data_IF_187316635920
#
_entry.id   IF_187316635920
#
_cell.length_a   1.000
_cell.length_b   1.000
_cell.length_c   1.000
_cell.angle_alpha   90.00
_cell.angle_beta   90.00
_cell.angle_gamma   90.00
#
_symmetry.space_group_name_H-M   'P 1'
#
loop_
_entity.id
_entity.type
_entity.pdbx_description
1 polymer ?
#
# COMPACT_ATOMS: atom_id res chain seq x y z
N UNK A 1 15.35 -5.49 5.40
CA UNK A 1 14.35 -5.12 4.65
C UNK A 1 13.31 -4.84 5.54
N UNK A 2 12.87 -3.75 5.43
CA UNK A 2 10.94 -3.06 5.61
C UNK A 2 10.13 -3.98 4.79
N UNK A 3 8.96 -3.69 5.77
CA UNK A 3 8.20 -4.73 5.39
C UNK A 3 7.65 -3.11 3.83
N UNK A 4 7.08 -3.19 3.00
CA UNK A 4 6.57 -2.16 2.18
C UNK A 4 5.61 -2.71 0.85
N UNK A 5 4.88 -1.90 0.74
CA UNK A 5 3.26 -2.28 0.06
C UNK A 5 3.64 -1.22 -0.67
N UNK A 6 2.94 -1.86 -2.10
CA UNK A 6 2.58 -0.70 -3.41
C UNK A 6 1.37 -0.26 -3.57
N UNK A 7 1.82 0.99 -4.03
CA UNK A 7 0.67 2.05 -4.21
C UNK A 7 0.70 2.09 -6.06
N UNK A 8 0.15 1.69 -6.56
CA UNK A 8 -0.54 1.52 -8.82
C UNK A 8 -1.27 2.62 -9.11
N UNK A 9 -0.79 3.34 -9.94
CA UNK A 9 -1.42 4.25 -11.01
C UNK A 9 -2.49 3.26 -11.15
N UNK A 10 -3.80 3.29 -10.89
CA UNK A 10 -4.58 3.07 -12.59
C UNK A 10 -4.69 3.40 -13.14
N UNK A 11 -3.92 4.44 -14.11
CA UNK A 11 -4.06 4.93 -15.06
C UNK A 11 -2.94 4.85 -16.00
N UNK A 12 -2.01 5.10 -15.57
CA UNK A 12 -0.54 4.94 -15.76
C UNK A 12 0.36 3.51 -15.02
N UNK A 13 -0.18 3.30 -14.44
CA UNK A 13 0.60 2.40 -14.05
C UNK A 13 1.95 1.92 -12.58
N UNK A 14 2.13 3.59 -13.12
CA UNK A 14 3.26 4.21 -11.84
C UNK A 14 3.18 3.35 -10.60
N UNK A 15 4.30 3.53 -10.00
CA UNK A 15 4.29 2.19 -8.86
C UNK A 15 4.75 3.37 -7.79
N UNK A 16 4.63 3.24 -6.77
CA UNK A 16 5.82 3.91 -5.25
C UNK A 16 5.28 2.94 -4.17
N UNK A 17 6.41 2.53 -3.71
CA UNK A 17 6.51 2.18 -2.14
C UNK A 17 6.07 2.72 -1.29
N UNK A 18 4.93 1.92 -0.52
CA UNK A 18 4.83 2.48 0.47
C UNK A 18 4.70 1.85 2.09
N UNK A 19 5.00 2.61 3.09
CA UNK A 19 4.61 2.15 4.19
C UNK A 19 3.11 2.15 5.50
N UNK A 20 3.15 0.81 5.73
CA UNK A 20 1.79 0.85 6.51
C UNK A 20 1.86 1.35 7.96
N UNK A 21 1.63 2.37 8.76
CA UNK A 21 1.95 2.30 9.99
C UNK A 21 1.61 0.95 10.90
N UNK A 22 1.08 0.49 11.02
CA UNK A 22 0.25 -1.20 11.56
C UNK A 22 1.00 -1.98 10.38
N UNK A 23 1.10 -3.17 11.28
CA UNK A 23 1.39 -4.43 10.97
C UNK A 23 0.06 -5.49 9.92
N UNK A 24 0.12 -5.59 8.64
CA UNK A 24 -0.92 -6.06 7.98
C UNK A 24 -1.51 -7.21 8.40
N UNK A 25 -0.47 -8.19 8.91
CA UNK A 25 -1.20 -9.42 9.71
C UNK A 25 -1.93 -9.24 10.45
N UNK A 26 -1.86 -7.98 11.53
CA UNK A 26 -2.67 -7.82 12.79
C UNK A 26 -3.75 -7.71 12.53
N UNK A 27 -4.24 -7.00 10.69
CA UNK A 27 -5.13 -6.19 10.22
C UNK A 27 -6.48 -7.73 10.28
N UNK A 28 -6.32 -8.93 10.24
CA UNK A 28 -7.39 -9.57 10.00
C UNK A 28 -7.77 -10.14 11.56
N UNK A 29 -8.44 -10.23 11.71
CA UNK A 29 -9.31 -10.22 13.46
C UNK A 29 -8.86 -11.79 13.49
N UNK A 30 -8.51 -12.41 14.44
CA UNK A 30 -8.77 -14.20 14.70
C UNK A 30 -10.05 -14.98 14.15
N UNK A 31 -11.19 -14.18 14.75
CA UNK A 31 -12.68 -14.64 14.27
C UNK A 31 -12.64 -14.69 12.46
N UNK A 32 -11.89 -14.05 11.93
CA UNK A 32 -12.07 -13.78 10.33
C UNK A 32 -11.48 -14.78 9.80
N UNK A 33 -10.24 -15.46 10.80
CA UNK A 33 -9.06 -16.59 9.81
C UNK A 33 -9.77 -17.82 10.06
N UNK A 34 -11.15 -17.99 10.64
CA UNK A 34 -11.75 -19.43 10.64
C UNK A 34 -11.10 -20.73 10.07
N UNK A 35 -10.03 -20.65 11.41
CA UNK A 35 -9.26 -21.70 11.65
C UNK A 35 -7.87 -21.75 10.78
N UNK A 36 -7.45 -21.13 9.82
CA UNK A 36 -5.91 -21.10 8.87
C UNK A 36 -5.02 -20.26 9.60
N UNK A 37 -3.86 -21.08 9.35
CA UNK A 37 -2.71 -20.43 9.88
C UNK A 37 -2.44 -19.31 8.86
N UNK A 38 -2.32 -18.06 9.26
CA UNK A 38 -1.78 -17.18 8.40
C UNK A 38 -0.35 -16.74 7.99
N UNK A 39 0.44 -17.11 7.18
CA UNK A 39 1.51 -16.82 7.13
C UNK A 39 1.98 -15.85 6.06
N UNK A 40 1.17 -15.04 5.61
CA UNK A 40 1.48 -14.26 4.83
C UNK A 40 0.04 -12.99 4.52
N UNK A 41 0.46 -11.68 4.05
CA UNK A 41 -0.60 -10.83 3.55
C UNK A 41 0.40 -10.13 2.82
N UNK A 42 -0.13 -10.29 1.20
CA UNK A 42 0.21 -8.85 0.16
C UNK A 42 -1.30 -7.71 -0.02
N UNK A 43 -0.51 -6.47 0.61
CA UNK A 43 -1.69 -5.47 0.05
C UNK A 43 -0.60 -4.53 -1.11
N UNK A 44 -2.08 -4.16 -2.00
CA UNK A 44 -1.79 -3.42 -3.41
C UNK A 44 -2.93 -2.29 -3.42
N UNK A 45 -2.46 -0.87 -2.86
CA UNK A 45 -3.08 0.17 -3.16
C UNK A 45 -3.38 0.69 -5.02
N UNK A 46 -4.37 0.56 -4.95
CA UNK A 46 -4.98 1.26 -6.44
C UNK A 46 -5.27 3.04 -6.41
N UNK A 47 -4.61 3.73 -7.10
CA UNK A 47 -4.85 5.37 -6.74
C UNK A 47 -4.85 5.90 -8.61
N UNK A 48 -5.16 6.91 -8.35
CA UNK A 48 -4.39 8.06 -9.52
C UNK A 48 -3.09 8.61 -9.18
N UNK A 49 -2.53 8.49 -9.75
CA UNK A 49 -1.29 9.31 -9.42
C UNK A 49 -1.82 11.34 -10.00
N UNK A 50 -0.67 11.57 -9.08
CA UNK A 50 -1.44 13.62 -9.66
C UNK A 50 -1.24 13.62 -11.05
N UNK A 51 -0.21 13.40 -12.04
CA UNK A 51 -0.37 13.50 -13.40
C UNK A 51 -1.47 13.23 -14.10
N UNK A 52 -1.82 11.85 -13.73
CA UNK A 52 -3.27 11.27 -14.48
C UNK A 52 -4.52 12.14 -13.91
N UNK A 53 -4.58 12.34 -12.38
CA UNK A 53 -5.26 13.04 -11.88
C UNK A 53 -5.41 14.66 -12.31
N UNK A 54 -4.75 15.14 -12.75
CA UNK A 54 -4.62 16.76 -13.65
C UNK A 54 -3.94 17.31 -12.14
N UNK A 55 -3.23 16.96 -11.35
CA UNK A 55 -2.35 17.59 -10.59
C UNK A 55 -0.81 17.40 -11.24
N UNK A 56 -0.23 19.05 -10.96
CA UNK A 56 1.06 19.14 -11.48
C UNK A 56 1.49 18.55 -9.85
N UNK A 57 2.48 17.79 -10.33
CA UNK A 57 3.41 17.18 -9.28
C UNK A 57 4.69 17.97 -8.50
N UNK A 58 3.62 18.34 -7.24
CA UNK A 58 4.84 19.37 -6.27
C UNK A 58 5.20 18.27 -5.15
N UNK A 59 5.88 17.76 -5.81
CA UNK A 59 7.42 17.11 -4.58
C UNK A 59 6.81 16.60 -3.21
N UNK A 60 6.67 15.53 -2.65
CA UNK A 60 6.45 15.25 -1.35
C UNK A 60 7.37 15.36 -0.50
N UNK A 61 7.45 15.91 1.00
CA UNK A 61 8.90 16.11 1.19
C UNK A 61 9.11 14.62 1.43
N UNK A 62 10.63 14.12 1.44
CA UNK A 62 10.82 13.05 2.06
C UNK A 62 10.41 12.79 4.11
N UNK A 63 10.01 11.65 4.04
CA UNK A 63 9.35 11.48 5.52
C UNK A 63 11.04 10.80 5.92
N UNK A 64 11.70 11.45 7.02
CA UNK A 64 12.58 11.52 7.87
C UNK A 64 12.21 9.84 8.65
#
# INVERSE_FOLDING_TARGET
>A
HHPHQHLVCSGCGEMRDVRLAGDPMRALPEGERFGFTVSEVTVTYYGRCPACGGGDLREAPAAD
#
